data_IF_366246637237
#
_entry.id   IF_366246637237
#
_cell.length_a   1.000
_cell.length_b   1.000
_cell.length_c   1.000
_cell.angle_alpha   90.00
_cell.angle_beta   90.00
_cell.angle_gamma   90.00
#
_symmetry.space_group_name_H-M   'P 1'
#
loop_
_entity.id
_entity.type
_entity.pdbx_description
1 polymer ?
#
# COMPACT_ATOMS: atom_id res chain seq x y z
N UNK A 1 -17.22 12.10 -16.46
CA UNK A 1 -16.37 11.74 -15.21
C UNK A 1 -15.33 11.08 -15.40
N UNK A 2 -14.25 11.02 -14.88
CA UNK A 2 -12.99 10.67 -14.52
C UNK A 2 -13.20 8.86 -14.05
N UNK A 3 -12.58 7.60 -15.02
CA UNK A 3 -13.04 6.55 -14.96
C UNK A 3 -12.40 5.74 -13.19
N UNK A 4 -12.29 4.88 -12.83
CA UNK A 4 -11.31 4.30 -12.02
C UNK A 4 -9.99 4.09 -12.32
N UNK A 5 -9.28 4.80 -11.50
CA UNK A 5 -7.29 4.18 -11.64
C UNK A 5 -6.95 3.06 -10.70
N UNK A 6 -6.09 2.31 -11.42
CA UNK A 6 -5.49 0.96 -10.58
C UNK A 6 -3.66 1.24 -10.82
N UNK A 7 -3.19 0.55 -9.60
CA UNK A 7 -2.05 0.50 -9.13
C UNK A 7 -2.23 -1.30 -9.10
N UNK A 8 -1.28 -1.91 -9.10
CA UNK A 8 -0.88 -3.43 -9.06
C UNK A 8 0.35 -3.22 -7.87
N UNK A 9 -0.10 -4.38 -6.64
CA UNK A 9 1.61 -4.70 -5.82
C UNK A 9 2.25 -5.83 -6.32
N UNK A 10 3.29 -5.92 -6.62
CA UNK A 10 3.83 -7.27 -6.57
C UNK A 10 4.93 -7.74 -5.37
N UNK A 11 4.38 -8.72 -4.82
CA UNK A 11 5.03 -9.36 -3.91
C UNK A 11 6.19 -10.37 -4.59
N UNK A 12 7.80 -9.73 -4.67
CA UNK A 12 9.09 -10.53 -5.64
C UNK A 12 9.32 -11.73 -4.77
N UNK A 13 8.90 -13.25 -5.54
CA UNK A 13 9.00 -13.81 -4.66
C UNK A 13 10.11 -14.69 -5.98
N UNK A 14 10.09 -14.29 -7.21
CA UNK A 14 11.54 -15.03 -8.28
C UNK A 14 11.43 -13.52 -9.36
N UNK A 15 12.91 -13.22 -9.02
CA UNK A 15 13.68 -12.19 -9.83
C UNK A 15 13.38 -12.17 -11.81
N UNK A 16 13.67 -13.96 -11.84
CA UNK A 16 13.91 -14.11 -12.85
C UNK A 16 12.89 -13.79 -14.07
N UNK A 17 11.79 -13.79 -13.93
CA UNK A 17 10.63 -13.00 -15.08
C UNK A 17 10.07 -11.74 -14.49
N UNK A 18 10.34 -10.92 -13.45
CA UNK A 18 9.72 -9.98 -12.49
C UNK A 18 9.74 -8.84 -13.55
N UNK A 19 10.37 -8.37 -14.34
CA UNK A 19 10.91 -7.27 -15.56
C UNK A 19 9.97 -7.97 -16.57
N UNK A 20 9.56 -8.85 -16.81
CA UNK A 20 8.76 -8.96 -18.24
C UNK A 20 7.50 -9.20 -17.66
N UNK A 21 6.98 -9.36 -16.37
CA UNK A 21 5.78 -9.70 -15.57
C UNK A 21 5.01 -8.29 -15.41
N UNK A 22 6.01 -6.83 -14.82
CA UNK A 22 5.93 -5.43 -14.70
C UNK A 22 5.75 -4.66 -16.03
N UNK A 23 6.12 -5.47 -17.43
CA UNK A 23 5.77 -5.20 -18.48
C UNK A 23 4.79 -5.10 -18.90
N UNK A 24 4.12 -6.49 -18.72
CA UNK A 24 2.55 -6.84 -18.49
C UNK A 24 1.78 -6.18 -18.14
N UNK A 25 2.33 -5.66 -16.82
CA UNK A 25 1.19 -4.70 -16.11
C UNK A 25 0.80 -3.26 -16.36
N UNK A 26 2.27 -2.48 -17.33
CA UNK A 26 2.09 -1.25 -17.84
C UNK A 26 0.89 -1.65 -19.06
N UNK A 27 1.22 -2.75 -19.85
CA UNK A 27 0.57 -2.80 -21.72
C UNK A 27 -0.91 -3.67 -21.10
N UNK A 28 -1.26 -3.79 -19.29
CA UNK A 28 -2.76 -4.40 -19.50
C UNK A 28 -3.04 -2.54 -18.43
N UNK A 29 -2.68 -1.51 -18.64
CA UNK A 29 -3.28 -0.51 -18.09
C UNK A 29 -3.38 0.47 -16.15
N UNK A 30 -2.39 -0.54 -16.59
CA UNK A 30 -2.36 0.08 -14.74
C UNK A 30 -1.13 1.02 -14.62
N UNK A 31 -1.72 1.79 -13.86
CA UNK A 31 -1.13 3.45 -13.47
C UNK A 31 -0.15 3.16 -12.76
N UNK A 32 0.00 2.34 -11.82
CA UNK A 32 0.99 2.54 -10.39
C UNK A 32 1.55 0.95 -10.54
N UNK A 33 2.86 1.09 -10.29
CA UNK A 33 3.51 -0.76 -9.99
C UNK A 33 4.37 -0.31 -8.64
N UNK A 34 3.94 -1.07 -7.68
CA UNK A 34 4.12 -1.14 -6.30
C UNK A 34 4.82 -2.42 -6.15
N UNK A 35 5.92 -2.37 -5.44
CA UNK A 35 6.94 -3.69 -4.95
C UNK A 35 6.80 -3.57 -3.23
N UNK A 36 6.37 -4.57 -3.03
CA UNK A 36 6.70 -5.03 -1.74
C UNK A 36 7.94 -4.85 -0.80
N UNK A 37 8.18 -4.56 0.10
CA UNK A 37 9.57 -4.12 1.18
C UNK A 37 9.58 -5.27 2.40
N UNK A 38 9.98 -6.19 2.02
CA UNK A 38 10.12 -6.96 3.59
C UNK A 38 11.63 -8.31 2.84
N UNK A 39 12.61 -8.15 3.21
CA UNK A 39 13.65 -8.36 3.13
C UNK A 39 14.14 -9.57 3.73
N UNK A 40 12.79 -10.35 4.67
CA UNK A 40 12.97 -11.69 5.18
C UNK A 40 11.81 -12.77 4.44
N UNK A 41 10.99 -11.69 3.80
CA UNK A 41 9.64 -12.91 2.90
C UNK A 41 10.29 -12.65 1.40
N UNK A 42 10.75 -11.62 0.95
CA UNK A 42 10.71 -11.27 -0.42
C UNK A 42 12.35 -10.72 -0.80
N UNK A 43 12.38 -10.57 -2.80
CA UNK A 43 13.56 -10.54 -2.73
C UNK A 43 13.51 -8.98 -2.13
N UNK A 44 15.14 -8.60 -2.50
CA UNK A 44 15.67 -7.14 -2.32
C UNK A 44 14.52 -5.84 -2.90
N UNK A 45 13.91 -5.44 -2.65
CA UNK A 45 12.99 -4.26 -3.03
C UNK A 45 13.49 -3.36 -4.26
N UNK A 46 14.80 -2.90 -4.39
CA UNK A 46 15.10 -1.92 -5.02
C UNK A 46 16.00 -2.54 -6.64
N UNK A 47 16.56 -4.18 -5.86
CA UNK A 47 16.48 -4.69 -7.30
C UNK A 47 15.48 -4.81 -8.61
N UNK A 48 14.89 -5.43 -7.21
CA UNK A 48 13.09 -5.87 -8.41
C UNK A 48 12.84 -4.51 -9.21
N UNK A 49 12.72 -3.59 -8.14
CA UNK A 49 12.08 -1.92 -9.02
C UNK A 49 12.90 -1.62 -9.99
N UNK A 50 14.83 -2.41 -10.18
CA UNK A 50 15.43 -2.10 -11.64
C UNK A 50 15.01 -2.68 -12.47
N UNK A 51 14.85 -3.92 -12.17
CA UNK A 51 13.96 -4.82 -13.32
C UNK A 51 12.47 -4.02 -14.16
N UNK A 52 11.91 -3.39 -13.08
CA UNK A 52 10.60 -3.36 -13.62
C UNK A 52 11.46 -1.53 -14.03
N UNK A 53 12.01 -0.96 -13.62
CA UNK A 53 12.28 0.38 -14.24
C UNK A 53 12.50 0.25 -15.78
N UNK A 54 13.65 -0.67 -16.07
CA UNK A 54 14.21 -1.10 -17.38
C UNK A 54 13.57 -1.91 -18.24
N UNK A 55 12.37 -2.25 -18.13
CA UNK A 55 11.36 -3.03 -19.09
C UNK A 55 9.72 -2.20 -19.01
N UNK A 56 9.43 -1.27 -18.20
CA UNK A 56 8.56 -0.05 -18.60
C UNK A 56 8.93 0.90 -19.04
N UNK A 57 7.83 1.84 -19.75
CA UNK A 57 8.38 3.31 -20.17
C UNK A 57 7.18 4.14 -19.68
N UNK A 58 6.30 4.13 -19.11
CA UNK A 58 5.15 4.67 -18.63
C UNK A 58 4.24 4.71 -17.06
N UNK A 59 4.40 3.59 -16.55
CA UNK A 59 3.72 3.21 -15.86
C UNK A 59 5.02 4.11 -14.44
N UNK A 60 4.37 4.55 -13.24
CA UNK A 60 4.61 5.09 -12.08
C UNK A 60 4.76 3.79 -11.35
N UNK A 61 6.18 3.79 -10.71
CA UNK A 61 6.98 2.99 -9.70
C UNK A 61 7.55 2.91 -8.67
N UNK A 62 7.52 2.22 -7.25
CA UNK A 62 8.31 2.48 -6.43
C UNK A 62 7.83 1.43 -5.54
N UNK A 63 8.53 1.46 -4.51
CA UNK A 63 8.00 0.88 -3.01
C UNK A 63 6.37 1.17 -2.61
N UNK A 64 5.94 -0.02 -2.14
CA UNK A 64 4.39 0.26 -2.21
C UNK A 64 4.08 -0.63 -0.67
N UNK A 65 4.54 -0.95 0.49
CA UNK A 65 5.71 0.81 1.23
C UNK A 65 6.71 0.19 1.53
N UNK A 66 8.27 0.78 1.67
CA UNK A 66 9.19 0.97 2.42
C UNK A 66 8.99 1.50 3.81
N UNK A 67 10.04 1.65 4.95
CA UNK A 67 9.61 1.92 6.01
C UNK A 67 11.18 3.09 6.18
N UNK A 68 11.04 3.94 7.45
CA UNK A 68 12.43 4.62 7.81
C UNK A 68 13.56 4.15 8.64
N UNK A 69 13.50 2.82 8.81
CA UNK A 69 14.09 2.10 10.04
C UNK A 69 14.99 0.86 9.26
N UNK A 70 14.30 0.46 8.19
CA UNK A 70 15.04 -0.63 7.48
C UNK A 70 16.29 -0.86 6.74
N UNK A 71 16.30 0.82 6.41
CA UNK A 71 17.51 1.32 5.80
C UNK A 71 17.68 2.70 6.02
N UNK A 72 18.75 3.67 6.05
CA UNK A 72 19.29 4.84 6.48
C UNK A 72 18.64 5.60 5.75
N UNK A 73 18.10 6.51 5.85
CA UNK A 73 17.32 7.97 5.12
C UNK A 73 18.20 8.02 3.52
N UNK A 74 19.40 7.88 4.34
CA UNK A 74 20.07 8.73 3.11
C UNK A 74 20.42 7.67 2.14
N UNK A 75 20.80 6.09 2.48
CA UNK A 75 20.43 4.90 1.40
C UNK A 75 19.23 5.32 0.41
N UNK A 76 17.78 5.23 1.63
CA UNK A 76 16.62 5.19 0.85
C UNK A 76 16.24 6.75 -0.06
N UNK A 77 17.13 7.88 0.15
CA UNK A 77 16.97 8.26 -0.36
C UNK A 77 17.92 8.91 -1.85
N UNK A 78 19.17 7.67 -1.96
CA UNK A 78 19.97 7.72 -2.79
C UNK A 78 19.63 6.33 -3.84
N UNK A 79 18.77 5.42 -3.14
CA UNK A 79 18.21 4.36 -3.86
C UNK A 79 16.69 5.23 -5.12
N UNK A 80 15.72 5.79 -3.90
CA UNK A 80 14.82 5.92 -4.67
C UNK A 80 15.57 7.22 -5.97
N UNK A 81 16.27 8.10 -6.14
CA UNK A 81 16.55 9.19 -6.72
C UNK A 81 17.65 8.61 -8.29
N UNK A 82 18.21 7.49 -7.40
CA UNK A 82 18.65 6.37 -8.88
C UNK A 82 17.66 6.38 -9.68
N UNK A 83 16.60 5.33 -8.90
CA UNK A 83 15.62 4.76 -9.41
C UNK A 83 14.77 5.96 -10.10
N UNK A 84 14.59 7.06 -9.72
CA UNK A 84 14.06 8.22 -10.33
C UNK A 84 14.59 8.55 -11.73
N UNK A 85 15.69 8.24 -11.82
CA UNK A 85 16.92 9.00 -12.65
C UNK A 85 16.48 7.50 -14.10
N UNK A 86 16.71 6.60 -13.64
CA UNK A 86 16.36 5.12 -14.59
C UNK A 86 15.36 5.23 -15.47
N UNK A 87 14.62 5.54 -14.32
CA UNK A 87 12.69 5.66 -14.86
C UNK A 87 12.51 6.56 -15.52
N UNK A 88 13.22 7.88 -15.44
CA UNK A 88 12.92 8.74 -16.68
C UNK A 88 12.22 9.68 -15.66
N UNK A 89 12.05 9.63 -14.24
CA UNK A 89 11.27 10.67 -13.31
C UNK A 89 10.14 9.61 -12.97
N UNK A 90 9.59 8.74 -13.07
CA UNK A 90 8.45 8.10 -13.15
C UNK A 90 8.33 7.08 -11.36
N UNK A 91 9.44 7.77 -10.59
CA UNK A 91 9.56 7.13 -9.30
C UNK A 91 8.27 7.36 -8.16
N UNK A 92 8.02 7.08 -7.36
CA UNK A 92 7.29 7.30 -6.32
C UNK A 92 7.98 6.38 -5.18
N UNK A 93 7.83 7.26 -3.78
CA UNK A 93 8.47 6.34 -2.47
C UNK A 93 7.03 7.23 -1.80
N UNK A 94 6.55 5.53 -1.51
CA UNK A 94 5.94 4.86 -0.78
C UNK A 94 6.58 4.58 0.61
N UNK A 95 5.54 5.17 1.86
CA UNK A 95 6.31 5.09 2.80
C UNK A 95 5.25 4.84 4.11
N UNK A 96 5.24 3.65 4.57
CA UNK A 96 4.69 3.46 5.84
C UNK A 96 5.63 3.41 7.26
N UNK A 97 4.91 2.79 8.35
CA UNK A 97 6.20 3.03 9.40
C UNK A 97 6.21 1.89 10.07
N UNK A 98 6.19 0.59 9.07
CA UNK A 98 6.74 -0.85 9.29
C UNK A 98 6.17 -1.77 10.01
N UNK A 99 6.30 -2.63 9.08
CA UNK A 99 5.18 -4.54 9.71
C UNK A 99 6.34 -5.62 9.53
N UNK A 100 6.21 -6.81 8.90
CA UNK A 100 6.97 -7.92 8.25
C UNK A 100 8.63 -7.35 8.43
N UNK A 101 8.87 -6.25 7.96
CA UNK A 101 10.36 -6.10 7.68
C UNK A 101 11.10 -5.43 8.73
N UNK A 102 9.95 -5.11 9.55
CA UNK A 102 10.86 -4.27 10.98
C UNK A 102 10.48 -5.93 11.90
N UNK A 103 9.34 -6.58 12.17
CA UNK A 103 9.29 -7.37 13.05
C UNK A 103 10.17 -8.20 13.29
N UNK A 104 10.21 -8.77 12.24
CA UNK A 104 11.62 -9.83 11.81
C UNK A 104 13.05 -9.41 11.99
N UNK A 105 13.17 -8.18 12.09
CA UNK A 105 14.58 -7.71 12.85
C UNK A 105 14.60 -7.28 14.08
N UNK A 106 13.31 -7.79 15.08
CA UNK A 106 12.90 -7.18 16.68
C UNK A 106 12.60 -5.89 16.78
N UNK A 107 12.25 -4.98 15.97
CA UNK A 107 12.78 -3.48 16.04
C UNK A 107 11.00 -3.01 16.12
N UNK A 108 10.62 -1.52 16.85
CA UNK A 108 8.95 -1.58 16.82
C UNK A 108 8.84 -0.58 15.39
N UNK A 109 7.67 -0.47 14.87
CA UNK A 109 6.84 0.09 14.51
C UNK A 109 7.17 2.01 14.21
N UNK A 110 7.92 2.25 13.34
CA UNK A 110 7.99 4.16 13.28
C UNK A 110 7.11 5.00 13.99
N UNK A 111 7.64 5.86 14.99
CA UNK A 111 6.54 6.29 15.22
C UNK A 111 6.06 8.10 14.37
N UNK A 112 4.83 8.36 14.98
CA UNK A 112 4.33 9.49 13.97
C UNK A 112 5.78 10.08 13.96
N UNK A 113 6.40 10.90 14.98
CA UNK A 113 7.51 12.10 15.03
C UNK A 113 8.31 11.22 13.81
N UNK A 114 8.80 10.21 13.68
CA UNK A 114 9.48 9.56 12.73
C UNK A 114 9.22 9.26 11.60
N UNK A 115 7.74 8.99 11.67
CA UNK A 115 7.73 9.24 10.04
C UNK A 115 7.58 10.72 9.45
N UNK A 116 7.09 11.82 10.45
CA UNK A 116 7.43 12.99 10.21
C UNK A 116 9.16 13.48 9.22
N UNK A 117 10.06 13.24 10.15
CA UNK A 117 11.38 13.50 10.07
C UNK A 117 11.67 12.81 9.20
N UNK A 118 11.28 12.00 8.42
CA UNK A 118 11.58 10.88 7.25
C UNK A 118 11.08 11.79 6.35
N UNK A 119 9.36 11.84 6.47
CA UNK A 119 9.06 12.17 5.41
C UNK A 119 9.68 13.95 4.31
N UNK A 120 10.26 14.61 6.00
CA UNK A 120 10.79 15.92 5.49
C UNK A 120 12.25 16.04 4.66
N UNK A 121 13.00 15.18 5.75
CA UNK A 121 14.41 14.58 5.26
C UNK A 121 14.53 13.92 4.12
N UNK A 122 13.68 12.96 3.42
CA UNK A 122 13.29 11.94 2.00
C UNK A 122 13.28 13.22 0.96
N UNK A 123 12.26 14.24 1.32
CA UNK A 123 11.81 15.18 0.39
C UNK A 123 12.74 15.59 0.11
N UNK A 124 13.83 16.42 0.92
CA UNK A 124 14.85 17.55 1.24
C UNK A 124 16.27 16.85 0.64
N UNK A 125 16.41 15.44 0.60
CA UNK A 125 17.53 14.73 0.15
C UNK A 125 17.53 14.49 -1.44
N UNK A 126 15.91 14.61 -1.81
CA UNK A 126 15.62 13.31 -3.00
C UNK A 126 15.49 15.03 -4.37
N UNK A 127 15.46 15.95 -3.51
CA UNK A 127 15.64 17.58 -4.01
C UNK A 127 17.29 18.04 -4.26
N UNK A 128 17.98 17.20 -3.58
CA UNK A 128 19.69 17.32 -3.94
C UNK A 128 19.84 18.64 -2.59
N UNK A 129 18.99 19.09 -1.89
CA UNK A 129 19.09 19.28 -0.61
C UNK A 129 20.04 19.21 0.25
N UNK A 130 20.82 20.02 1.16
CA UNK A 130 21.71 19.19 2.08
C UNK A 130 20.73 19.74 3.58
N UNK A 131 20.81 18.46 4.32
CA UNK A 131 19.68 18.27 6.07
C UNK A 131 20.98 17.97 6.85
N UNK A 132 21.05 19.04 7.84
CA UNK A 132 21.54 19.19 8.59
C UNK A 132 21.04 18.16 9.96
N UNK A 133 21.88 16.93 10.22
CA UNK A 133 20.94 16.09 11.50
C UNK A 133 21.82 15.21 12.44
N UNK A 134 21.71 15.30 13.55
CA UNK A 134 22.52 14.18 14.67
C UNK A 134 24.11 15.17 14.54
N UNK A 135 24.23 16.43 14.09
CA UNK A 135 25.49 16.95 14.11
C UNK A 135 26.36 16.59 12.52
N UNK A 136 25.47 16.05 11.77
CA UNK A 136 26.21 15.46 10.63
C UNK A 136 25.80 16.21 9.28
N UNK A 137 26.29 16.75 8.20
CA UNK A 137 25.32 17.20 7.26
C UNK A 137 25.47 15.69 5.95
N UNK A 138 23.82 15.70 5.66
CA UNK A 138 23.69 14.87 4.84
C UNK A 138 23.47 15.57 3.40
N UNK A 139 23.46 14.92 2.55
CA UNK A 139 23.41 15.19 0.83
C UNK A 139 23.42 14.11 -0.20
N UNK A 140 22.72 13.82 -1.14
CA UNK A 140 22.60 13.12 -2.28
C UNK A 140 23.15 14.10 -3.38
N UNK A 141 24.22 14.16 -3.83
CA UNK A 141 24.83 15.06 -4.69
C UNK A 141 24.27 14.99 -6.41
N UNK A 142 23.42 13.12 -6.33
CA UNK A 142 23.05 12.70 -7.57
C UNK A 142 21.65 13.56 -8.15
N UNK A 143 20.96 13.26 -6.84
CA UNK A 143 19.51 13.88 -6.96
C UNK A 143 19.28 15.44 -7.80
N UNK A 144 18.22 14.76 -8.82
CA UNK A 144 18.11 15.75 -9.03
C UNK A 144 16.39 16.45 -9.44
N UNK A 145 15.73 15.95 -8.71
CA UNK A 145 14.32 16.18 -8.53
C UNK A 145 13.50 15.84 -6.81
N UNK A 146 12.66 16.19 -6.61
CA UNK A 146 11.80 15.97 -5.63
C UNK A 146 11.31 14.62 -5.72
N UNK A 147 11.43 13.60 -5.35
CA UNK A 147 10.55 12.60 -5.80
C UNK A 147 8.93 12.15 -4.78
N UNK A 148 7.81 12.04 -5.23
CA UNK A 148 7.00 12.28 -4.80
C UNK A 148 6.95 11.42 -3.23
N UNK A 149 5.94 11.62 -2.61
CA UNK A 149 5.96 10.40 -1.30
C UNK A 149 4.86 10.64 -0.94
N UNK A 150 4.23 9.50 -1.02
CA UNK A 150 3.19 8.94 0.05
C UNK A 150 2.96 7.75 1.56
N UNK A 151 2.24 8.59 1.90
CA UNK A 151 1.79 7.84 3.35
C UNK A 151 1.34 7.02 3.37
N UNK A 152 1.84 5.87 3.38
CA UNK A 152 1.09 4.50 4.05
C UNK A 152 -0.30 5.11 5.18
N UNK A 153 -1.05 5.23 5.22
CA UNK A 153 -2.30 5.50 6.80
C UNK A 153 -3.24 4.60 6.49
N UNK A 154 -2.96 4.21 8.32
CA UNK A 154 -4.47 2.94 8.87
C UNK A 154 -5.04 3.82 9.99
N UNK A 155 -4.88 4.93 10.59
CA UNK A 155 -5.05 5.80 11.53
C UNK A 155 -5.86 7.22 11.45
N UNK A 156 -6.37 7.91 12.44
CA UNK A 156 -6.74 9.52 12.03
C UNK A 156 -5.34 10.25 11.82
N UNK A 157 -4.14 9.61 13.24
CA UNK A 157 -3.58 10.66 13.27
C UNK A 157 -2.04 10.55 12.46
N UNK A 158 -2.23 9.32 11.47
CA UNK A 158 -1.69 8.90 10.13
C UNK A 158 -2.02 9.58 8.82
N UNK A 159 -2.94 9.79 9.01
CA UNK A 159 -4.28 10.22 8.01
C UNK A 159 -3.86 11.83 8.16
N UNK A 160 -4.00 12.35 9.37
CA UNK A 160 -3.56 13.72 9.39
C UNK A 160 -2.17 14.07 8.72
N UNK A 161 -1.13 13.21 9.33
CA UNK A 161 0.03 13.27 8.98
C UNK A 161 0.08 13.48 7.58
N UNK A 162 -0.25 12.72 7.12
CA UNK A 162 -0.39 12.48 5.41
C UNK A 162 -1.03 13.33 4.65
N UNK A 163 -2.53 14.01 5.05
CA UNK A 163 -2.95 15.55 4.61
C UNK A 163 -2.14 16.59 4.79
N UNK A 164 -0.74 16.90 6.10
CA UNK A 164 -0.41 17.89 6.30
C UNK A 164 1.05 18.00 4.98
N UNK A 165 2.00 16.84 5.07
CA UNK A 165 3.33 16.49 4.80
C UNK A 165 3.45 15.79 3.26
N UNK A 166 2.64 14.61 3.28
CA UNK A 166 2.83 13.88 1.85
C UNK A 166 2.07 14.57 0.77
N UNK A 167 2.74 14.38 -0.49
CA UNK A 167 2.25 14.28 -1.60
C UNK A 167 1.10 13.70 -2.47
N UNK A 168 0.92 12.39 -1.53
CA UNK A 168 -0.33 11.58 -1.68
C UNK A 168 -0.17 10.47 -0.64
N UNK A 169 -1.31 9.62 0.01
CA UNK A 169 -2.01 8.83 0.61
C UNK A 169 -2.08 7.25 0.13
N UNK A 170 -1.81 6.33 0.89
CA UNK A 170 -2.39 4.87 0.41
C UNK A 170 -3.04 4.80 1.39
N UNK A 171 -4.03 4.87 1.31
CA UNK A 171 -4.88 4.61 2.87
C UNK A 171 -5.52 3.13 2.77
N UNK A 172 -5.34 2.54 3.62
CA UNK A 172 -5.27 0.98 3.83
C UNK A 172 -6.25 0.53 5.28
N UNK A 173 -6.83 1.74 5.52
CA UNK A 173 -8.11 1.65 6.29
C UNK A 173 -9.39 0.37 5.98
N UNK A 174 -9.65 0.67 5.15
CA UNK A 174 -10.62 -0.08 4.22
C UNK A 174 -11.39 0.78 3.13
N UNK A 175 -12.68 0.18 2.97
CA UNK A 175 -13.25 0.65 1.32
C UNK A 175 -14.82 0.77 1.29
N UNK A 176 -15.12 0.88 3.12
CA UNK A 176 -16.74 0.79 3.10
C UNK A 176 -16.80 2.47 3.01
N UNK A 177 -18.07 3.25 2.51
CA UNK A 177 -18.45 4.38 2.64
C UNK A 177 -18.39 5.06 3.90
N UNK A 178 -18.12 4.48 5.25
CA UNK A 178 -18.35 5.17 6.11
C UNK A 178 -16.65 5.24 6.78
N UNK A 179 -15.75 4.36 6.50
CA UNK A 179 -14.15 4.17 6.67
C UNK A 179 -13.71 5.29 5.44
N UNK A 180 -13.86 5.12 4.15
CA UNK A 180 -13.70 6.45 3.33
C UNK A 180 -14.04 7.86 3.30
N UNK A 181 -14.84 8.17 4.34
CA UNK A 181 -15.62 9.76 4.80
C UNK A 181 -14.95 9.92 6.08
N UNK A 182 -14.89 8.58 6.96
CA UNK A 182 -13.83 8.96 8.16
C UNK A 182 -12.26 9.30 7.67
N UNK A 183 -11.77 8.51 6.64
CA UNK A 183 -9.90 8.61 5.84
C UNK A 183 -10.57 10.11 5.54
N UNK A 184 -11.07 10.38 4.62
CA UNK A 184 -11.00 11.43 3.95
C UNK A 184 -11.13 13.00 4.73
N UNK A 185 -11.90 12.67 5.86
CA UNK A 185 -12.02 13.78 6.43
C UNK A 185 -11.21 13.80 7.59
N UNK A 186 -10.25 13.07 7.78
CA UNK A 186 -9.01 13.19 8.83
C UNK A 186 -7.57 13.73 7.85
N UNK A 187 -7.63 13.03 6.25
CA UNK A 187 -6.57 13.49 4.99
C UNK A 187 -6.98 15.26 5.49
N UNK A 188 -8.17 15.85 5.24
CA UNK A 188 -8.60 17.01 4.88
C UNK A 188 -8.25 17.95 6.02
N UNK A 189 -8.41 17.69 7.44
CA UNK A 189 -8.13 18.28 8.15
C UNK A 189 -6.52 18.60 8.67
N UNK A 190 -5.60 17.32 8.57
CA UNK A 190 -4.50 17.26 7.96
C UNK A 190 -3.60 18.41 7.11
N UNK A 191 -4.28 18.26 5.49
CA UNK A 191 -4.86 19.47 4.47
C UNK A 191 -4.29 20.88 5.23
N UNK A 192 -5.35 21.07 5.38
CA UNK A 192 -6.17 22.48 6.01
C UNK A 192 -5.04 22.84 6.99
N UNK A 193 -4.51 22.19 8.24
CA UNK A 193 -3.93 22.53 9.20
C UNK A 193 -2.06 23.39 8.57
N UNK A 194 -1.74 22.59 7.18
CA UNK A 194 -0.51 23.29 6.32
C UNK A 194 -0.93 23.54 5.05
N UNK A 195 -2.43 24.86 5.36
CA UNK A 195 -2.85 25.36 3.84
C UNK A 195 -2.77 25.08 2.70
N UNK A 196 -3.47 23.56 2.67
CA UNK A 196 -3.86 22.52 1.57
C UNK A 196 -5.03 22.25 1.49
N UNK A 197 -5.41 21.71 0.38
CA UNK A 197 -6.86 20.92 -0.25
C UNK A 197 -6.91 19.26 -0.20
N UNK A 198 -7.55 18.82 -0.19
CA UNK A 198 -7.76 17.35 -0.60
C UNK A 198 -7.24 17.76 -2.16
N UNK A 199 -7.53 18.11 -2.82
CA UNK A 199 -7.60 18.12 -4.30
C UNK A 199 -5.69 18.51 -4.94
N UNK A 200 -4.70 18.54 -3.36
CA UNK A 200 -3.39 18.81 -3.33
C UNK A 200 -2.53 17.53 -3.47
N UNK A 201 -3.74 16.43 -2.97
CA UNK A 201 -2.84 15.27 -2.75
C UNK A 201 -3.61 13.77 -3.45
N UNK A 202 -2.50 13.20 -4.28
CA UNK A 202 -3.01 12.38 -5.07
C UNK A 202 -3.47 11.00 -3.62
N UNK A 203 -4.82 10.57 -3.83
CA UNK A 203 -5.18 9.68 -2.71
C UNK A 203 -5.36 8.17 -3.30
N UNK A 204 -4.94 7.56 -2.84
CA UNK A 204 -4.98 6.02 -3.47
C UNK A 204 -5.42 4.81 -2.24
N UNK A 205 -6.45 3.62 -2.18
CA UNK A 205 -7.08 3.05 -1.50
C UNK A 205 -6.65 1.67 -1.67
N UNK A 206 -5.75 1.12 -0.71
CA UNK A 206 -5.41 0.01 -0.92
C UNK A 206 -6.79 -1.39 -0.51
N UNK A 207 -6.45 -2.40 -1.65
CA UNK A 207 -7.43 -3.11 -1.98
C UNK A 207 -6.65 -4.69 -1.68
N UNK A 208 -7.36 -5.84 -0.90
CA UNK A 208 -6.76 -7.14 -1.01
C UNK A 208 -7.48 -7.62 -1.96
N UNK A 209 -7.16 -8.17 -3.21
CA UNK A 209 -7.90 -8.68 -4.39
C UNK A 209 -7.51 -10.13 -4.90
N UNK A 210 -8.70 -10.81 -5.09
CA UNK A 210 -8.63 -12.01 -5.99
C UNK A 210 -9.80 -11.69 -6.59
N UNK A 211 -9.85 -12.05 -8.27
CA UNK A 211 -11.25 -12.21 -9.37
C UNK A 211 -11.02 -14.01 -9.68
N UNK A 212 -12.16 -13.86 -9.37
CA UNK A 212 -12.57 -16.22 -9.13
C UNK A 212 -14.20 -16.07 -10.05
N UNK A 213 -14.15 -17.52 -10.31
CA UNK A 213 -15.73 -17.37 -11.05
C UNK A 213 -16.67 -17.64 -10.35
N UNK A 214 -16.56 -17.87 -8.71
CA UNK A 214 -17.30 -17.54 -7.54
C UNK A 214 -16.80 -16.80 -6.44
N UNK A 215 -17.86 -15.81 -5.69
CA UNK A 215 -17.61 -15.41 -4.61
C UNK A 215 -16.61 -15.69 -3.43
N UNK A 216 -16.96 -16.95 -3.44
CA UNK A 216 -16.31 -17.57 -2.29
C UNK A 216 -14.93 -18.33 -2.69
N UNK A 217 -14.13 -18.79 -4.16
CA UNK A 217 -13.50 -19.07 -3.80
C UNK A 217 -12.51 -18.14 -3.99
N UNK A 218 -12.94 -16.55 -4.65
CA UNK A 218 -11.90 -15.74 -4.77
C UNK A 218 -11.53 -15.45 -2.97
N UNK A 219 -12.75 -14.86 -2.37
CA UNK A 219 -12.51 -14.96 -0.74
C UNK A 219 -11.60 -16.30 -0.23
N UNK A 220 -11.59 -17.28 -0.08
CA UNK A 220 -10.84 -18.19 0.15
C UNK A 220 -9.36 -17.89 0.03
N UNK A 221 -9.12 -17.67 -1.12
CA UNK A 221 -7.36 -16.80 -1.95
C UNK A 221 -6.88 -16.04 -0.58
N UNK A 222 -7.60 -15.50 -0.17
CA UNK A 222 -7.31 -13.81 0.49
C UNK A 222 -7.09 -13.91 2.19
N UNK A 223 -8.29 -15.15 2.93
CA UNK A 223 -8.16 -15.25 3.97
C UNK A 223 -7.07 -15.04 4.44
N UNK A 224 -5.79 -15.36 4.54
CA UNK A 224 -4.59 -14.91 4.90
C UNK A 224 -3.92 -13.04 5.12
N UNK A 225 -4.53 -12.86 3.64
CA UNK A 225 -4.08 -11.34 3.67
C UNK A 225 -5.38 -10.23 3.99
N UNK A 226 -6.36 -10.57 4.39
CA UNK A 226 -7.80 -9.94 5.18
C UNK A 226 -7.27 -10.56 6.36
N UNK A 227 -6.28 -11.57 7.45
CA UNK A 227 -5.79 -11.33 8.56
C UNK A 227 -4.65 -10.85 8.54
N UNK A 228 -3.74 -10.64 7.86
CA UNK A 228 -3.03 -9.27 7.81
C UNK A 228 -3.57 -8.14 8.13
N UNK A 229 -4.18 -7.80 7.25
CA UNK A 229 -5.23 -6.31 7.12
C UNK A 229 -5.48 -5.78 8.56
N UNK A 230 -6.31 -7.31 9.27
CA UNK A 230 -6.80 -7.19 10.76
C UNK A 230 -5.56 -6.93 11.92
N UNK A 231 -4.86 -7.51 11.46
CA UNK A 231 -3.54 -7.45 12.45
C UNK A 231 -2.95 -6.00 11.95
N UNK A 232 -2.39 -5.78 11.10
CA UNK A 232 -1.93 -4.44 10.77
C UNK A 232 -2.75 -3.30 11.17
N UNK A 233 -4.07 -2.93 10.54
CA UNK A 233 -4.51 -1.84 10.35
C UNK A 233 -5.28 -1.57 11.63
N UNK A 234 -5.49 -2.78 12.69
CA UNK A 234 -6.32 -2.61 14.12
C UNK A 234 -5.08 -2.44 15.38
N UNK A 235 -3.79 -2.62 14.91
CA UNK A 235 -2.43 -3.25 15.77
C UNK A 235 -2.96 -2.33 17.20
N UNK A 236 -2.68 -0.78 16.81
CA UNK A 236 -2.68 0.15 18.14
C UNK A 236 -3.83 0.54 18.48
N UNK A 237 -5.04 0.71 17.63
CA UNK A 237 -6.35 1.64 18.70
C UNK A 237 -7.43 0.75 17.74
N UNK A 238 -8.56 0.35 18.10
CA UNK A 238 -9.36 0.79 17.28
C UNK A 238 -10.12 1.85 17.12
N UNK A 239 -10.15 2.86 18.35
CA UNK A 239 -10.56 4.25 18.61
C UNK A 239 -10.36 5.11 16.83
N UNK A 240 -11.94 5.58 16.32
CA UNK A 240 -11.95 6.52 15.24
C UNK A 240 -11.63 5.70 14.02
N UNK A 241 -11.42 4.31 14.29
CA UNK A 241 -11.49 3.86 12.96
C UNK A 241 -12.43 2.82 12.19
N UNK A 242 -13.79 3.63 12.54
CA UNK A 242 -14.76 2.93 12.48
C UNK A 242 -15.18 1.32 12.50
N UNK A 243 -15.28 0.56 13.76
CA UNK A 243 -15.17 -0.67 14.29
C UNK A 243 -16.14 -0.91 15.20
N UNK A 244 -17.47 -1.33 15.01
CA UNK A 244 -18.12 -1.90 15.73
C UNK A 244 -17.74 -2.22 17.34
N UNK A 245 -18.69 -2.20 18.72
CA UNK A 245 -17.90 -2.59 19.55
C UNK A 245 -17.47 -4.44 19.47
N UNK A 246 -18.77 -4.75 19.26
CA UNK A 246 -18.53 -6.13 19.14
C UNK A 246 -17.57 -6.97 18.79
N UNK A 247 -17.50 -6.33 17.54
CA UNK A 247 -16.06 -6.87 16.85
C UNK A 247 -14.67 -6.55 17.64
N UNK A 248 -14.52 -5.71 18.75
CA UNK A 248 -13.17 -5.68 19.25
C UNK A 248 -12.95 -6.33 20.35
N UNK A 249 -13.41 -7.35 20.53
CA UNK A 249 -12.48 -8.71 21.30
C UNK A 249 -12.67 -10.20 20.12
N UNK A 250 -13.17 -9.92 19.20
CA UNK A 250 -12.92 -10.57 17.87
C UNK A 250 -11.57 -10.20 17.01
N UNK A 251 -11.67 -9.23 16.90
CA UNK A 251 -10.30 -8.60 16.22
C UNK A 251 -8.98 -8.42 17.29
N UNK A 252 -9.24 -8.29 18.58
CA UNK A 252 -7.73 -8.79 19.65
C UNK A 252 -7.66 -10.44 19.81
N UNK A 253 -8.73 -11.09 19.81
CA UNK A 253 -8.13 -12.61 19.30
C UNK A 253 -7.78 -12.83 18.34
N UNK A 254 -7.87 -12.65 17.15
CA UNK A 254 -7.47 -12.88 16.12
C UNK A 254 -6.07 -12.36 15.97
N UNK A 255 -5.51 -11.00 16.68
CA UNK A 255 -4.19 -10.31 17.03
C UNK A 255 -3.48 -10.93 17.51
N UNK A 256 -3.57 -11.40 18.77
CA UNK A 256 -3.45 -12.91 19.88
C UNK A 256 -3.01 -13.73 19.27
N UNK A 257 -3.69 -14.15 18.29
CA UNK A 257 -3.04 -15.65 17.39
C UNK A 257 -2.77 -15.14 16.14
N UNK A 258 -2.48 -13.85 15.48
CA UNK A 258 -1.71 -14.04 14.11
C UNK A 258 -0.68 -14.11 14.46
N UNK A 259 0.51 -15.05 13.48
CA UNK A 259 2.08 -15.56 13.44
C UNK A 259 2.50 -14.81 12.39
N UNK A 260 3.80 -14.05 12.44
CA UNK A 260 4.17 -12.94 11.64
C UNK A 260 5.42 -13.85 10.44
N UNK A 261 5.51 -14.92 11.48
CA UNK A 261 6.29 -15.88 10.58
C UNK A 261 5.54 -16.37 8.96
N UNK A 262 4.11 -16.46 8.95
CA UNK A 262 3.40 -17.08 8.44
C UNK A 262 2.43 -16.31 7.40
N UNK A 263 3.49 -14.19 7.54
CA UNK A 263 2.21 -13.26 6.96
C UNK A 263 2.45 -13.15 5.26
N UNK A 264 0.74 -13.23 5.15
CA UNK A 264 0.54 -13.65 3.60
C UNK A 264 1.04 -14.64 3.09
N UNK A 265 1.32 -15.78 4.18
CA UNK A 265 1.94 -16.93 3.50
C UNK A 265 0.31 -18.05 2.78
N UNK A 266 0.16 -18.03 1.72
CA UNK A 266 -1.09 -19.19 1.40
C UNK A 266 -1.20 -20.41 1.76
N UNK A 267 -1.92 -20.92 2.33
CA UNK A 267 -2.49 -22.54 2.92
C UNK A 267 -1.74 -22.13 4.14
N UNK A 268 -1.17 -21.35 5.17
CA UNK A 268 -0.58 -21.50 6.21
C UNK A 268 -1.69 -21.06 7.22
N UNK A 269 -1.64 -20.69 8.84
CA UNK A 269 -2.05 -21.32 9.36
C UNK A 269 -3.05 -19.57 9.79
N UNK A 270 -2.37 -18.47 9.40
CA UNK A 270 -2.70 -17.43 9.57
C UNK A 270 -4.38 -17.54 8.76
N UNK A 271 -4.99 -18.09 7.65
CA UNK A 271 -5.86 -18.45 6.66
C UNK A 271 -6.83 -18.69 7.54
N UNK A 272 -6.81 -19.13 8.67
CA UNK A 272 -7.88 -19.98 9.08
C UNK A 272 -8.85 -19.33 10.40
N UNK A 273 -7.35 -17.99 11.05
CA UNK A 273 -7.80 -17.41 11.93
C UNK A 273 -9.27 -16.29 11.34
N UNK A 274 -9.78 -16.35 10.17
CA UNK A 274 -11.22 -15.03 9.95
C UNK A 274 -11.80 -15.86 10.22
N UNK A 275 -12.56 -17.15 9.62
CA UNK A 275 -13.36 -17.78 10.10
C UNK A 275 -13.30 -18.10 11.57
N UNK A 276 -12.20 -18.47 12.15
CA UNK A 276 -12.15 -19.21 13.88
C UNK A 276 -12.65 -17.90 14.44
N UNK A 277 -12.94 -16.65 14.30
CA UNK A 277 -13.28 -15.05 14.93
C UNK A 277 -14.19 -15.11 14.27
N UNK A 278 -14.72 -15.55 13.27
CA UNK A 278 -16.17 -14.69 12.82
C UNK A 278 -16.34 -13.61 12.45
N UNK A 279 -14.61 -13.20 11.43
CA UNK A 279 -14.43 -11.67 10.97
C UNK A 279 -14.72 -11.69 9.41
N UNK A 280 -14.57 -13.30 9.08
CA UNK A 280 -14.07 -13.29 7.18
C UNK A 280 -14.88 -11.93 6.79
N UNK A 281 -16.65 -12.14 6.98
CA UNK A 281 -17.59 -11.46 5.95
C UNK A 281 -17.26 -9.54 6.39
N UNK A 282 -16.61 -9.56 8.07
CA UNK A 282 -16.64 -8.28 7.71
C UNK A 282 -15.41 -7.75 7.36
N UNK A 283 -14.12 -8.14 7.14
CA UNK A 283 -12.67 -8.06 7.05
C UNK A 283 -13.09 -7.79 5.17
N UNK A 284 -13.99 -8.98 4.86
CA UNK A 284 -14.26 -8.89 3.22
C UNK A 284 -14.75 -7.65 2.63
N UNK A 285 -16.05 -7.09 3.49
CA UNK A 285 -16.68 -5.56 2.95
C UNK A 285 -15.66 -4.25 3.73
N UNK A 286 -14.12 -4.51 4.13
CA UNK A 286 -14.15 -3.65 4.59
C UNK A 286 -12.33 -3.54 3.57
N UNK A 287 -11.81 -4.74 3.50
CA UNK A 287 -10.47 -4.40 2.74
C UNK A 287 -10.29 -5.46 1.93
N UNK A 288 -11.62 -5.77 1.26
CA UNK A 288 -11.10 -6.28 -0.26
C UNK A 288 -12.50 -6.00 -1.16
N UNK A 289 -11.41 -5.92 -2.74
CA UNK A 289 -12.16 -6.15 -3.76
C UNK A 289 -12.24 -7.67 -4.70
N UNK A 290 -13.09 -8.34 -4.12
CA UNK A 290 -13.13 -9.78 -4.50
C UNK A 290 -14.47 -10.43 -4.84
N UNK A 291 -14.15 -11.05 -5.67
CA UNK A 291 -15.55 -12.05 -6.09
C UNK A 291 -15.43 -12.83 -7.50
N UNK A 292 -16.85 -12.85 -7.74
CA UNK A 292 -17.29 -12.44 -9.61
C UNK A 292 -16.31 -10.78 -9.87
N UNK A 293 -16.51 -11.19 -11.23
CA UNK A 293 -16.27 -9.13 -11.84
C UNK A 293 -17.40 -8.40 -11.61
N UNK A 294 -18.71 -8.81 -11.79
CA UNK A 294 -19.51 -8.40 -11.20
C UNK A 294 -19.83 -7.98 -9.70
N UNK A 295 -18.87 -8.78 -9.03
CA UNK A 295 -19.09 -8.32 -7.27
C UNK A 295 -17.93 -7.16 -7.55
N UNK A 296 -16.85 -7.40 -8.38
CA UNK A 296 -15.98 -6.39 -7.93
C UNK A 296 -16.00 -4.96 -8.65
N UNK A 297 -16.60 -5.00 -9.82
CA UNK A 297 -17.71 -4.17 -10.20
C UNK A 297 -18.04 -3.09 -9.04
N UNK A 298 -19.25 -4.07 -8.85
CA UNK A 298 -20.00 -3.58 -7.34
C UNK A 298 -19.68 -2.85 -6.58
N UNK A 299 -18.68 -3.38 -5.91
CA UNK A 299 -17.46 -2.93 -4.56
C UNK A 299 -16.68 -1.72 -5.09
N UNK A 300 -16.15 -1.54 -6.04
CA UNK A 300 -15.47 -0.46 -6.67
C UNK A 300 -16.34 0.96 -7.13
N UNK A 301 -17.62 0.30 -7.34
CA UNK A 301 -18.67 1.59 -8.32
C UNK A 301 -19.41 1.80 -6.45
N UNK A 302 -19.61 1.29 -5.17
CA UNK A 302 -20.01 1.48 -3.92
C UNK A 302 -18.59 2.27 -3.08
N UNK A 303 -17.33 2.19 -3.36
CA UNK A 303 -16.37 2.90 -2.49
C UNK A 303 -15.89 4.09 -3.99
N UNK A 304 -16.40 4.56 -5.52
CA UNK A 304 -15.95 5.64 -5.86
C UNK A 304 -17.84 6.75 -5.51
N UNK A 305 -18.74 6.21 -5.29
CA UNK A 305 -19.59 6.91 -5.12
C UNK A 305 -19.59 7.65 -3.24
N UNK A 306 -18.53 7.05 -2.69
CA UNK A 306 -18.02 7.33 -1.15
C UNK A 306 -16.97 8.74 -1.35
N UNK A 307 -16.54 8.90 -2.84
CA UNK A 307 -15.55 9.46 -3.17
C UNK A 307 -13.74 8.86 -3.29
N UNK A 308 -13.70 7.38 -3.04
CA UNK A 308 -12.24 6.93 -3.69
C UNK A 308 -12.75 6.98 -5.15
N UNK A 309 -11.52 6.88 -5.98
CA UNK A 309 -11.17 7.37 -7.30
C UNK A 309 -9.92 6.07 -8.26
N UNK A 310 -8.95 6.00 -7.17
CA UNK A 310 -7.85 5.20 -7.37
C UNK A 310 -7.55 4.12 -6.55
N UNK A 311 -7.15 3.20 -6.85
CA UNK A 311 -7.19 1.64 -6.20
C UNK A 311 -5.63 0.86 -6.44
N UNK A 312 -5.24 0.41 -5.28
CA UNK A 312 -4.19 0.02 -5.11
C UNK A 312 -4.15 -1.34 -5.14
N UNK A 313 -4.28 -2.56 -5.92
CA UNK A 313 -4.75 -3.90 -6.12
C UNK A 313 -3.31 -4.78 -5.40
N UNK A 314 -4.02 -5.99 -4.66
CA UNK A 314 -2.82 -6.91 -4.59
C UNK A 314 -3.40 -8.00 -5.04
N UNK A 315 -3.09 -8.54 -6.04
CA UNK A 315 -3.34 -10.13 -7.06
C UNK A 315 -2.98 -11.19 -5.88
N UNK A 316 -3.65 -11.63 -5.06
CA UNK A 316 -3.24 -13.28 -4.32
C UNK A 316 -3.73 -14.24 -5.40
N UNK A 317 -2.90 -14.31 -6.38
CA UNK A 317 -3.33 -15.39 -7.75
C UNK A 317 -2.51 -16.15 -8.04
N UNK A 318 -2.42 -17.48 -8.39
CA UNK A 318 -1.44 -18.35 -9.19
C UNK A 318 -0.68 -18.25 -10.46
N UNK A 319 -1.88 -17.11 -11.13
CA UNK A 319 -1.24 -16.51 -12.32
C UNK A 319 -1.74 -14.96 -12.36
N UNK A 320 -0.33 -14.22 -12.03
CA UNK A 320 -0.86 -12.70 -12.00
C UNK A 320 -0.91 -12.17 -13.67
N UNK A 321 -0.09 -12.50 -14.44
CA UNK A 321 -1.02 -12.44 -15.98
C UNK A 321 -2.16 -12.28 -16.62
N UNK A 322 -2.71 -13.83 -15.86
CA UNK A 322 -4.17 -14.42 -16.64
C UNK A 322 -5.15 -13.05 -15.24
N UNK A 323 -4.64 -13.01 -14.41
CA UNK A 323 -5.30 -12.07 -13.56
C UNK A 323 -5.32 -10.78 -13.91
N UNK A 324 -4.12 -9.95 -14.53
CA UNK A 324 -4.17 -8.55 -14.80
C UNK A 324 -5.11 -8.52 -16.14
N UNK A 325 -4.87 -9.42 -16.72
CA UNK A 325 -5.73 -9.32 -18.68
C UNK A 325 -6.81 -9.55 -17.87
N UNK A 326 -7.30 -10.30 -17.22
CA UNK A 326 -8.89 -10.67 -16.48
C UNK A 326 -9.75 -9.21 -15.97
N UNK A 327 -8.75 -8.70 -15.30
CA UNK A 327 -9.07 -7.52 -14.42
C UNK A 327 -8.91 -6.39 -15.37
N UNK A 328 -8.58 -6.04 -16.03
CA UNK A 328 -8.36 -5.16 -17.03
C UNK A 328 -10.09 -5.32 -18.31
N UNK A 329 -9.75 -6.68 -18.77
CA UNK A 329 -11.17 -6.59 -19.48
C UNK A 329 -12.58 -6.66 -19.16
N UNK A 330 -12.65 -7.78 -17.68
CA UNK A 330 -13.91 -7.88 -16.96
C UNK A 330 -14.52 -6.99 -15.63
N UNK A 331 -12.99 -5.87 -15.34
CA UNK A 331 -13.52 -5.08 -13.88
C UNK A 331 -13.22 -3.48 -14.77
N UNK A 332 -12.13 -3.44 -14.99
CA UNK A 332 -11.46 -1.59 -15.14
C UNK A 332 -12.58 -1.68 -16.16
N UNK A 333 -12.52 -2.47 -17.63
CA UNK A 333 -13.32 -1.67 -19.06
C UNK A 333 -15.20 -1.61 -18.62
N UNK A 334 -15.22 -1.80 -18.03
CA UNK A 334 -16.73 -1.50 -17.63
C UNK A 334 -17.17 -0.67 -16.45
N UNK A 335 -15.87 0.34 -15.74
CA UNK A 335 -16.34 0.87 -14.60
C UNK A 335 -16.14 2.67 -15.25
#
# INVERSE_FOLDING_TARGET
MAGARFGIVFLPESLADFGALCRDAEATGFDWLGVADSQSVFHELYVALTLAALQTSRIRLGPLVTNPQTRHLVVTASAIASLDELSGGRAALGLGSGDSAIYTLGAPPATLAGLEEAIDTLGSLTSGEAVKRAGRTWQVHRARRRVPIYLAAEGPRTLELAGRMADGVIVGLGLTPEVIALSLAAIERGARAAGRTLADLDVWWFAKTNLADTRAAAIDHIKMALAASANHAFRFTLEGKGVAAELHEPIRALQRAYDAHHHEIAGAGNAGLTDRFGLTEFLVDRFAIAGTPADCVAQIRRAMAAGARQFVITGFVPDPRAFMKRWTHEVAAVL
#
